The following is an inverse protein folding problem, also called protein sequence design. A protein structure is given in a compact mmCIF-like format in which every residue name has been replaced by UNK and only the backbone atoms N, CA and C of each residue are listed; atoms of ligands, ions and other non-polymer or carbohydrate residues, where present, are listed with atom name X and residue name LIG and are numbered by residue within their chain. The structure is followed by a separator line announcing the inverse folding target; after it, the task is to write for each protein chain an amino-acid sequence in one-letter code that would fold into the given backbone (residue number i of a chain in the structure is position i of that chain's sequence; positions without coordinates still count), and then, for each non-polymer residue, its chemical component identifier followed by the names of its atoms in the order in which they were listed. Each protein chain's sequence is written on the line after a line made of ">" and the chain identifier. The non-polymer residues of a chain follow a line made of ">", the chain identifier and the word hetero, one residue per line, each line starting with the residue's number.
data_IF_938894647770
#
_entry.id   IF_938894647770
#
_cell.length_a   1.000
_cell.length_b   1.000
_cell.length_c   1.000
_cell.angle_alpha   90.00
_cell.angle_beta   90.00
_cell.angle_gamma   90.00
#
_symmetry.space_group_name_H-M   'P 1'
#
loop_
_entity.id
_entity.type
_entity.pdbx_description
1 polymer ?
#
# COMPACT_ATOMS: atom_id res chain seq x y z
N UNK A 1 11.64 -63.11 -36.12
CA UNK A 1 11.91 -62.27 -37.33
C UNK A 1 11.08 -61.88 -37.27
N UNK A 2 11.04 -59.98 -36.95
CA UNK A 2 10.91 -58.73 -37.84
C UNK A 2 11.05 -57.81 -37.27
N UNK A 3 11.74 -56.97 -38.28
CA UNK A 3 12.47 -55.86 -37.70
C UNK A 3 11.82 -54.49 -37.24
N UNK A 4 12.38 -53.89 -36.32
CA UNK A 4 12.20 -52.84 -35.67
C UNK A 4 13.02 -52.31 -35.94
N UNK A 5 13.29 -51.53 -37.18
CA UNK A 5 14.15 -49.89 -37.66
C UNK A 5 13.71 -49.04 -38.07
N UNK A 6 13.98 -47.86 -36.68
CA UNK A 6 13.82 -46.32 -37.64
C UNK A 6 12.88 -45.89 -36.45
N UNK A 7 13.51 -45.62 -35.48
CA UNK A 7 12.71 -43.64 -34.57
C UNK A 7 14.11 -43.23 -35.04
N UNK A 8 14.03 -42.20 -35.58
CA UNK A 8 14.49 -41.19 -35.73
C UNK A 8 15.12 -40.74 -33.81
N UNK A 9 16.13 -40.63 -33.53
CA UNK A 9 16.47 -39.47 -32.04
C UNK A 9 16.39 -38.01 -32.52
N UNK A 10 15.05 -37.53 -32.58
CA UNK A 10 15.27 -36.07 -32.83
C UNK A 10 15.82 -35.59 -31.56
N UNK A 11 17.28 -35.14 -32.23
CA UNK A 11 18.15 -34.27 -31.66
C UNK A 11 17.68 -32.69 -30.70
N UNK A 12 17.62 -33.16 -29.78
CA UNK A 12 17.49 -32.17 -28.33
C UNK A 12 17.86 -31.42 -28.91
N UNK A 13 17.38 -29.91 -29.67
CA UNK A 13 18.00 -28.63 -29.95
C UNK A 13 18.00 -28.09 -28.31
N UNK A 14 19.11 -28.12 -28.15
CA UNK A 14 19.29 -27.18 -26.83
C UNK A 14 18.68 -25.84 -26.75
N UNK A 15 17.69 -25.64 -26.76
CA UNK A 15 16.97 -24.01 -26.57
C UNK A 15 17.71 -23.39 -25.61
N UNK A 16 19.03 -22.75 -26.26
CA UNK A 16 19.35 -21.81 -24.71
C UNK A 16 18.65 -21.06 -24.65
N UNK A 17 18.16 -20.78 -23.14
CA UNK A 17 17.47 -20.55 -22.25
C UNK A 17 18.12 -18.89 -22.30
N UNK A 18 17.01 -17.56 -22.99
CA UNK A 18 17.81 -16.35 -23.26
C UNK A 18 18.49 -16.00 -21.72
N UNK A 19 19.36 -15.17 -21.99
CA UNK A 19 20.17 -15.09 -20.64
C UNK A 19 19.41 -14.04 -19.72
N UNK A 20 19.03 -14.04 -18.31
CA UNK A 20 18.16 -13.60 -17.55
C UNK A 20 18.14 -11.99 -17.92
N UNK A 21 17.53 -11.08 -18.74
CA UNK A 21 17.70 -9.89 -18.91
C UNK A 21 17.24 -9.19 -18.03
N UNK A 22 17.95 -8.39 -17.43
CA UNK A 22 17.97 -7.40 -15.59
C UNK A 22 16.86 -6.95 -16.08
N UNK A 23 16.55 -7.05 -14.98
CA UNK A 23 14.56 -6.39 -14.77
C UNK A 23 14.72 -4.76 -14.82
N UNK A 24 16.10 -4.32 -14.43
CA UNK A 24 16.44 -3.05 -14.44
C UNK A 24 16.80 -2.52 -15.81
N UNK A 25 16.90 -3.14 -17.05
CA UNK A 25 16.81 -3.04 -18.14
C UNK A 25 15.34 -2.75 -19.06
N UNK A 26 14.20 -3.11 -18.19
CA UNK A 26 12.74 -3.30 -18.69
C UNK A 26 12.15 -2.00 -18.75
N UNK A 27 12.13 -1.61 -20.10
CA UNK A 27 11.60 0.08 -19.63
C UNK A 27 10.02 0.48 -18.64
N UNK A 28 10.73 1.46 -18.21
CA UNK A 28 9.34 1.77 -17.20
C UNK A 28 9.40 1.06 -15.74
N UNK A 29 10.43 0.20 -15.72
CA UNK A 29 10.26 -0.81 -14.48
C UNK A 29 10.83 0.12 -12.91
N UNK A 30 11.90 0.24 -13.42
CA UNK A 30 12.55 1.51 -12.26
C UNK A 30 12.26 2.73 -11.85
N UNK A 31 11.26 3.46 -13.12
CA UNK A 31 10.57 4.32 -12.95
C UNK A 31 9.19 3.83 -11.92
N UNK A 32 8.31 2.55 -12.52
CA UNK A 32 7.43 2.46 -11.47
C UNK A 32 7.49 1.83 -9.80
N UNK A 33 8.96 0.92 -9.91
CA UNK A 33 9.47 0.89 -8.74
C UNK A 33 9.89 2.20 -8.04
N UNK A 34 10.72 3.46 -8.32
CA UNK A 34 10.67 4.54 -7.63
C UNK A 34 9.12 5.29 -7.30
N UNK A 35 8.14 5.38 -8.19
CA UNK A 35 7.08 6.21 -7.68
C UNK A 35 6.42 5.34 -6.54
N UNK A 36 6.64 3.89 -6.96
CA UNK A 36 6.07 3.04 -5.91
C UNK A 36 6.27 3.15 -4.20
N UNK A 37 8.09 3.19 -4.04
CA UNK A 37 8.94 3.30 -3.31
C UNK A 37 8.28 5.37 -2.66
N UNK A 38 8.17 6.70 -3.07
CA UNK A 38 7.65 7.61 -2.93
C UNK A 38 6.64 7.85 -2.35
N UNK A 39 5.20 7.28 -3.45
CA UNK A 39 3.98 6.88 -2.52
C UNK A 39 4.07 6.40 -1.35
N UNK A 40 4.73 4.88 -1.26
CA UNK A 40 4.44 4.14 0.13
C UNK A 40 4.92 5.14 1.16
N UNK A 41 6.63 5.24 1.02
CA UNK A 41 6.92 6.15 1.86
C UNK A 41 6.47 7.38 2.80
N UNK A 42 5.39 8.20 1.58
CA UNK A 42 4.66 9.25 1.77
C UNK A 42 3.51 8.47 2.79
N UNK A 43 3.00 7.68 2.40
CA UNK A 43 2.26 6.95 3.02
C UNK A 43 2.29 6.40 4.65
N UNK A 44 3.39 5.79 4.48
CA UNK A 44 3.86 5.88 6.17
C UNK A 44 4.44 6.78 6.72
N UNK A 45 5.44 7.69 6.45
CA UNK A 45 5.19 9.01 7.15
C UNK A 45 4.04 10.07 8.00
N UNK A 46 2.88 9.91 6.61
CA UNK A 46 1.70 10.75 7.02
C UNK A 46 1.26 10.00 7.94
N UNK A 47 0.95 8.65 8.27
CA UNK A 47 0.47 7.81 9.25
C UNK A 47 1.21 8.08 10.51
N UNK A 48 1.97 8.38 10.80
CA UNK A 48 2.97 8.64 11.76
C UNK A 48 2.96 10.19 12.38
N UNK A 49 2.57 10.78 11.68
CA UNK A 49 2.89 12.65 11.92
C UNK A 49 0.86 12.58 11.93
N UNK A 50 0.18 12.35 11.34
CA UNK A 50 -1.56 12.15 11.86
C UNK A 50 -1.71 11.70 13.34
N UNK A 51 -0.79 10.53 13.27
CA UNK A 51 -1.04 9.89 15.07
C UNK A 51 -0.40 10.97 16.32
N UNK A 52 0.45 11.14 15.58
CA UNK A 52 1.22 12.06 16.95
C UNK A 52 0.29 13.12 16.99
N UNK A 53 0.31 13.99 15.66
CA UNK A 53 -0.38 15.45 15.94
C UNK A 53 -1.77 15.52 17.20
N UNK A 54 -2.41 14.80 15.84
CA UNK A 54 -4.24 14.41 16.88
C UNK A 54 -3.65 13.88 18.27
N UNK A 55 -2.99 13.07 18.56
CA UNK A 55 -2.36 12.75 20.25
C UNK A 55 -1.81 13.93 20.95
N UNK A 56 -1.44 14.67 20.55
CA UNK A 56 -0.74 15.87 21.12
C UNK A 56 -1.44 17.14 21.44
N UNK A 57 -2.11 17.03 20.15
CA UNK A 57 -3.57 18.63 20.27
C UNK A 57 -4.66 17.65 21.46
N UNK A 58 -4.49 16.89 21.32
CA UNK A 58 -6.28 15.87 22.31
C UNK A 58 -6.11 15.62 23.60
N UNK A 59 -5.04 14.69 23.35
CA UNK A 59 -4.38 13.88 24.46
C UNK A 59 -5.32 12.84 24.65
N UNK A 60 -6.61 12.44 23.77
CA UNK A 60 -7.41 11.47 24.78
C UNK A 60 -7.30 10.00 23.06
N UNK A 61 -7.01 9.09 24.06
CA UNK A 61 -6.76 7.75 23.26
C UNK A 61 -8.60 7.70 22.07
N UNK A 62 -9.21 8.50 22.95
CA UNK A 62 -10.44 8.05 21.64
C UNK A 62 -10.26 8.65 20.19
N UNK A 63 -9.63 9.95 20.29
CA UNK A 63 -9.50 10.57 18.80
C UNK A 63 -8.55 9.58 18.03
N UNK A 64 -7.47 8.74 18.37
CA UNK A 64 -6.68 8.17 17.87
C UNK A 64 -7.12 6.79 17.01
N UNK A 65 -8.44 6.39 17.62
CA UNK A 65 -9.83 5.23 16.85
C UNK A 65 -10.39 6.39 16.09
N UNK A 66 -10.78 7.46 16.47
CA UNK A 66 -11.14 8.05 15.31
C UNK A 66 -10.56 8.61 13.96
N UNK A 67 -9.40 8.46 14.22
CA UNK A 67 -8.43 8.87 13.17
C UNK A 67 -8.52 7.32 11.98
N UNK A 68 -8.35 5.99 12.58
CA UNK A 68 -8.83 5.59 12.39
C UNK A 68 -9.71 4.74 11.59
N UNK A 69 -10.79 4.88 12.44
CA UNK A 69 -12.26 5.10 11.70
C UNK A 69 -12.61 5.59 10.33
N UNK A 70 -12.31 6.87 10.46
CA UNK A 70 -12.38 7.76 9.56
C UNK A 70 -11.44 7.67 8.13
N UNK A 71 -10.27 6.98 8.14
CA UNK A 71 -9.66 6.45 6.78
C UNK A 71 -10.50 4.72 7.04
N UNK A 72 -10.84 4.17 7.87
CA UNK A 72 -11.26 2.82 7.76
C UNK A 72 -11.99 2.28 6.91
N UNK A 73 -13.62 3.46 7.31
CA UNK A 73 -15.23 3.73 6.80
C UNK A 73 -14.88 3.38 5.34
N UNK A 74 -14.30 4.89 5.00
CA UNK A 74 -14.72 5.10 3.60
C UNK A 74 -13.75 3.97 2.97
N UNK A 75 -12.68 3.82 2.99
CA UNK A 75 -11.81 2.77 3.01
C UNK A 75 -13.04 1.43 2.04
N UNK A 76 -13.43 0.46 3.62
CA UNK A 76 -14.12 -0.27 3.32
C UNK A 76 -15.18 -0.13 2.71
N UNK A 77 -15.89 0.88 2.58
CA UNK A 77 -17.13 0.59 1.43
C UNK A 77 -16.67 1.11 0.12
N UNK A 78 -15.70 1.91 -0.40
CA UNK A 78 -15.22 1.69 -2.21
C UNK A 78 -14.61 0.88 -1.95
N UNK A 79 -14.29 -0.71 -1.27
CA UNK A 79 -13.55 -1.53 -1.84
C UNK A 79 -13.96 -2.04 -2.99
N UNK A 80 -15.09 -2.50 -2.72
CA UNK A 80 -16.25 -3.18 -4.10
C UNK A 80 -16.09 -2.70 -5.54
N UNK A 81 -16.68 -1.25 -4.95
CA UNK A 81 -16.28 -0.12 -6.27
C UNK A 81 -14.88 0.28 -7.27
N UNK A 82 -14.23 0.23 -5.98
CA UNK A 82 -12.86 0.34 -6.58
C UNK A 82 -12.24 -0.71 -7.32
N UNK A 83 -12.34 -1.85 -7.70
CA UNK A 83 -12.44 -3.38 -7.41
C UNK A 83 -13.20 -3.14 -9.41
N UNK A 84 -14.07 -3.00 -9.52
CA UNK A 84 -14.88 -2.81 -10.83
C UNK A 84 -14.56 -1.85 -11.70
N UNK A 85 -14.23 -1.02 -11.03
CA UNK A 85 -13.27 1.26 -11.43
C UNK A 85 -12.05 0.43 -11.95
N UNK A 86 -11.35 -0.46 -11.24
CA UNK A 86 -9.81 -0.63 -11.79
C UNK A 86 -9.78 -1.53 -13.03
N UNK A 87 -11.10 -2.80 -12.90
CA UNK A 87 -11.51 -3.73 -14.24
C UNK A 87 -11.62 -2.47 -15.48
N UNK A 88 -12.32 -1.68 -15.20
CA UNK A 88 -12.96 -0.78 -16.42
C UNK A 88 -12.12 0.19 -17.05
N UNK A 89 -11.27 1.17 -16.19
CA UNK A 89 -10.68 2.53 -16.34
C UNK A 89 -9.10 1.72 -16.29
N UNK A 90 -8.24 2.85 -16.89
CA UNK A 90 -6.20 2.64 -17.06
C UNK A 90 -6.23 2.19 -15.39
N UNK A 91 -6.11 1.67 -15.04
CA UNK A 91 -4.94 1.02 -13.90
C UNK A 91 -3.98 2.15 -13.26
N UNK A 92 -3.37 3.04 -14.46
CA UNK A 92 -2.34 3.76 -14.04
C UNK A 92 -2.98 5.54 -13.77
N UNK A 93 -3.80 5.82 -14.44
CA UNK A 93 -4.58 6.80 -14.42
C UNK A 93 -5.26 6.80 -12.78
N UNK A 94 -6.29 5.99 -12.44
CA UNK A 94 -6.74 5.31 -11.36
C UNK A 94 -5.72 5.70 -10.49
N UNK A 95 -4.55 5.32 -10.36
CA UNK A 95 -3.33 5.25 -9.60
C UNK A 95 -2.91 6.92 -9.43
N UNK A 96 -2.56 7.07 -10.63
CA UNK A 96 -2.46 9.08 -10.30
C UNK A 96 -3.07 9.87 -9.96
N UNK A 97 -4.50 9.38 -10.08
CA UNK A 97 -6.16 10.35 -9.16
C UNK A 97 -5.79 10.03 -7.72
N UNK A 98 -5.68 8.55 -7.21
CA UNK A 98 -5.18 8.45 -5.95
C UNK A 98 -4.69 8.81 -5.15
N UNK A 99 -3.03 9.06 -5.75
CA UNK A 99 -1.85 9.81 -5.02
C UNK A 99 -2.27 11.16 -5.26
N UNK A 100 -3.08 11.55 -6.46
CA UNK A 100 -3.07 13.10 -6.18
C UNK A 100 -4.27 13.97 -5.38
N UNK A 101 -5.49 13.02 -4.89
CA UNK A 101 -5.69 13.04 -4.10
C UNK A 101 -5.44 12.99 -2.21
N UNK A 102 -4.58 11.98 -2.80
CA UNK A 102 -3.96 11.84 -1.43
C UNK A 102 -3.13 12.87 -0.63
N UNK A 103 -2.20 13.16 -1.87
CA UNK A 103 -1.20 14.69 -2.11
C UNK A 103 -2.48 15.66 -1.87
N UNK A 104 -3.46 16.10 -2.00
CA UNK A 104 -4.37 17.11 -1.64
C UNK A 104 -4.74 16.77 -0.19
N UNK A 105 -4.51 15.87 0.24
CA UNK A 105 -5.27 15.53 1.56
C UNK A 105 -4.16 16.02 2.31
N UNK A 106 -2.85 15.35 2.04
CA UNK A 106 -1.76 16.15 3.00
C UNK A 106 -1.55 17.80 2.87
N UNK A 107 -1.62 18.43 1.48
CA UNK A 107 -1.75 19.86 1.35
C UNK A 107 -2.79 20.31 2.78
N UNK A 108 -3.74 19.89 2.46
CA UNK A 108 -4.75 19.95 3.41
C UNK A 108 -4.40 20.20 5.23
N UNK A 109 -3.73 19.25 5.34
CA UNK A 109 -3.12 19.02 7.03
C UNK A 109 -2.24 19.73 6.70
N UNK A 110 -1.48 19.99 5.61
CA UNK A 110 -0.07 20.81 5.87
C UNK A 110 -0.42 22.61 6.16
N UNK A 111 -1.42 23.00 5.47
CA UNK A 111 -2.10 24.19 5.86
C UNK A 111 -2.84 24.38 7.17
N UNK A 112 -3.50 23.46 7.47
CA UNK A 112 -4.20 23.22 8.64
C UNK A 112 -2.72 23.54 9.85
N UNK A 113 -1.72 22.92 9.90
CA UNK A 113 -0.75 23.31 11.05
C UNK A 113 -0.47 24.16 10.64
N UNK A 114 -0.12 24.82 9.21
CA UNK A 114 0.71 25.88 9.39
C UNK A 114 0.02 27.59 9.83
N UNK A 115 -1.34 27.18 9.61
CA UNK A 115 -2.34 27.78 10.02
C UNK A 115 -2.76 27.91 11.71
N UNK A 116 -1.96 27.03 12.24
CA UNK A 116 -1.88 26.78 13.60
C UNK A 116 -3.55 26.21 14.23
N UNK A 117 -4.52 25.71 13.02
CA UNK A 117 -5.87 25.43 13.40
C UNK A 117 -5.94 24.32 14.25
N UNK A 118 -7.12 24.41 15.25
CA UNK A 118 -7.68 23.59 16.18
C UNK A 118 -9.12 22.60 16.15
N UNK A 119 -9.18 22.98 14.20
CA UNK A 119 -10.67 22.38 14.49
C UNK A 119 -10.71 20.69 13.86
N UNK A 120 -10.66 19.45 14.88
CA UNK A 120 -10.23 18.19 14.66
C UNK A 120 -11.41 17.42 12.97
N UNK A 121 -12.36 18.44 12.92
CA UNK A 121 -13.54 18.16 12.01
C UNK A 121 -12.75 18.21 10.45
N UNK A 122 -11.47 19.28 10.54
CA UNK A 122 -11.17 19.31 9.18
C UNK A 122 -9.96 18.07 8.98
N UNK A 123 -9.32 17.77 9.85
CA UNK A 123 -8.24 16.65 9.90
C UNK A 123 -8.96 15.53 9.78
N UNK A 124 -10.16 14.78 10.62
CA UNK A 124 -11.32 13.98 9.80
C UNK A 124 -11.70 14.09 8.64
N UNK A 125 -12.18 15.17 8.35
CA UNK A 125 -12.50 15.07 6.94
C UNK A 125 -11.29 14.77 5.70
N UNK A 126 -10.37 15.61 5.86
CA UNK A 126 -9.13 14.90 5.22
C UNK A 126 -9.18 13.70 5.22
N UNK A 127 -8.87 13.18 6.09
CA UNK A 127 -8.58 11.15 6.51
C UNK A 127 -9.45 10.51 6.40
N UNK A 128 -10.87 11.09 5.96
CA UNK A 128 -11.66 10.13 5.14
C UNK A 128 -11.85 10.52 3.64
N UNK A 129 -11.74 11.85 3.40
CA UNK A 129 -11.17 11.20 1.45
C UNK A 129 -9.61 10.78 1.31
N UNK A 130 -8.94 10.96 2.02
CA UNK A 130 -7.48 9.90 2.10
C UNK A 130 -8.20 8.56 1.97
N UNK A 131 -9.00 7.99 3.00
CA UNK A 131 -9.69 6.78 2.69
C UNK A 131 -10.26 6.13 1.33
N UNK A 132 -10.95 7.31 1.33
CA UNK A 132 -11.55 6.86 -0.31
C UNK A 132 -9.98 6.70 -1.41
N UNK A 133 -9.12 7.51 -0.99
CA UNK A 133 -8.30 6.96 -2.26
C UNK A 133 -7.84 6.24 -2.17
N UNK A 134 -7.42 5.88 -0.68
CA UNK A 134 -6.56 4.07 -0.52
C UNK A 134 -7.16 3.31 -0.86
N UNK A 135 -8.61 3.04 -0.94
CA UNK A 135 -9.34 1.89 -1.45
C UNK A 135 -8.98 1.83 -3.09
N UNK A 136 -8.71 2.28 -3.90
CA UNK A 136 -8.05 2.01 -5.02
C UNK A 136 -6.45 2.02 -5.20
N UNK A 137 -6.27 2.27 -4.04
CA UNK A 137 -4.22 2.81 -4.49
C UNK A 137 -3.98 0.85 -4.26
N UNK A 138 -4.27 0.43 -3.38
CA UNK A 138 -3.83 -1.18 -2.78
C UNK A 138 -4.19 -1.95 -4.39
N UNK A 139 -5.25 -2.39 -4.87
CA UNK A 139 -5.99 -2.86 -6.05
C UNK A 139 -5.37 -2.77 -7.41
N UNK A 140 -4.76 -1.20 -7.50
CA UNK A 140 -4.32 -0.56 -8.79
C UNK A 140 -2.91 -0.78 -8.82
N UNK A 141 -2.23 -1.19 -7.97
CA UNK A 141 -0.74 -1.54 -7.54
C UNK A 141 -0.69 -3.30 -7.89
N UNK A 142 -1.38 -3.51 -7.53
CA UNK A 142 -1.21 -5.21 -7.49
C UNK A 142 -1.49 -5.78 -9.42
N UNK A 143 -2.68 -5.13 -9.83
CA UNK A 143 -2.99 -5.66 -10.80
C UNK A 143 -1.98 -4.66 -12.16
N UNK A 144 -1.37 -3.24 -11.44
CA UNK A 144 0.06 -3.19 -12.69
C UNK A 144 1.13 -3.30 -12.75
N UNK A 145 1.52 -4.21 -11.71
CA UNK A 145 2.74 -4.68 -11.81
C UNK A 145 2.85 -5.72 -13.14
N UNK A 146 1.50 -6.82 -12.92
CA UNK A 146 1.99 -7.74 -14.15
C UNK A 146 1.62 -7.00 -15.55
N UNK A 147 1.34 -6.13 -15.68
CA UNK A 147 1.10 -5.27 -17.30
C UNK A 147 2.94 -4.60 -17.43
N UNK A 148 3.69 -4.17 -16.83
CA UNK A 148 4.74 -3.62 -16.96
C UNK A 148 6.08 -5.06 -17.46
N UNK A 149 6.11 -5.96 -16.62
CA UNK A 149 7.09 -6.82 -16.48
C UNK A 149 6.31 -8.08 -17.54
N UNK A 150 7.69 -8.73 -18.02
CA UNK A 150 7.11 -9.97 -18.84
C UNK A 150 7.05 -11.06 -17.83
N UNK A 151 5.80 -12.12 -18.02
CA UNK A 151 5.90 -13.24 -17.15
C UNK A 151 6.91 -14.07 -16.76
N UNK A 152 8.00 -14.27 -17.06
CA UNK A 152 9.29 -14.73 -16.89
C UNK A 152 9.90 -14.14 -15.62
N UNK A 153 9.96 -12.91 -15.80
CA UNK A 153 10.33 -12.16 -14.79
C UNK A 153 9.48 -11.84 -13.62
N UNK A 154 8.88 -12.10 -13.87
CA UNK A 154 7.35 -11.55 -12.60
C UNK A 154 7.54 -11.62 -11.13
N UNK A 155 8.57 -13.42 -10.76
CA UNK A 155 8.71 -13.78 -9.61
C UNK A 155 9.46 -12.49 -8.96
N UNK A 156 10.84 -12.08 -9.88
CA UNK A 156 11.48 -11.46 -9.38
C UNK A 156 10.86 -9.99 -9.49
N UNK A 157 9.89 -9.40 -9.63
CA UNK A 157 9.16 -8.16 -9.57
C UNK A 157 8.43 -8.41 -8.69
N UNK A 158 7.87 -8.82 -8.42
CA UNK A 158 7.56 -9.21 -6.81
C UNK A 158 7.94 -9.47 -5.55
N UNK A 159 9.11 -10.11 -5.53
CA UNK A 159 10.71 -10.56 -4.69
C UNK A 159 10.98 -8.66 -4.57
N UNK A 160 11.49 -7.99 -5.30
CA UNK A 160 11.90 -6.53 -5.86
C UNK A 160 10.95 -5.70 -4.96
N UNK A 161 9.63 -5.99 -5.23
CA UNK A 161 8.37 -5.13 -4.92
C UNK A 161 8.25 -5.30 -3.24
N UNK A 162 8.27 -6.38 -2.96
CA UNK A 162 8.35 -7.37 -1.55
C UNK A 162 9.81 -6.34 -0.60
N UNK A 163 10.77 -6.38 -1.28
CA UNK A 163 11.79 -5.25 -0.62
C UNK A 163 11.46 -3.91 -0.19
N UNK A 164 11.33 -3.75 -1.15
CA UNK A 164 10.59 -2.16 -1.00
C UNK A 164 9.43 -1.79 0.09
N UNK A 165 8.42 -2.11 0.10
CA UNK A 165 7.40 -2.72 0.90
C UNK A 165 8.19 -2.46 2.78
N UNK A 166 8.96 -3.67 2.72
CA UNK A 166 9.57 -4.01 3.69
C UNK A 166 10.18 -2.67 4.43
N UNK A 167 11.27 -2.09 3.17
CA UNK A 167 12.25 -0.95 3.06
C UNK A 167 11.09 0.41 3.62
N UNK A 168 9.85 0.45 3.06
CA UNK A 168 9.22 1.84 3.46
C UNK A 168 8.73 1.31 4.65
N UNK A 169 7.82 0.49 5.13
CA UNK A 169 7.53 0.02 6.46
C UNK A 169 8.47 0.23 7.53
N UNK A 170 9.74 0.12 7.17
CA UNK A 170 10.64 0.42 8.75
C UNK A 170 10.84 1.94 8.01
N UNK A 171 11.88 2.44 6.98
CA UNK A 171 12.17 3.55 6.72
C UNK A 171 10.91 4.63 7.02
N UNK A 172 9.86 4.59 6.52
CA UNK A 172 8.82 5.78 6.43
C UNK A 172 8.61 6.10 8.16
N UNK A 173 8.34 5.49 9.05
CA UNK A 173 8.00 5.78 10.02
C UNK A 173 9.33 6.27 11.13
N UNK A 174 10.47 5.81 10.80
CA UNK A 174 11.71 6.44 11.20
C UNK A 174 11.92 7.67 10.52
N UNK A 175 11.79 8.07 9.32
CA UNK A 175 11.65 9.09 8.99
C UNK A 175 10.70 9.87 8.75
N UNK A 176 9.21 9.80 9.02
CA UNK A 176 8.27 10.68 9.58
C UNK A 176 8.32 11.14 10.87
N UNK A 177 8.71 10.10 12.16
CA UNK A 177 8.98 10.71 13.47
C UNK A 177 10.45 11.92 13.67
N UNK A 178 11.33 11.59 13.11
CA UNK A 178 13.01 12.28 12.61
C UNK A 178 12.22 14.07 11.93
N UNK A 179 11.39 13.55 10.68
CA UNK A 179 11.30 15.47 10.28
C UNK A 179 10.14 15.82 11.28
N UNK A 180 9.41 15.08 12.15
CA UNK A 180 8.24 15.78 12.89
C UNK A 180 9.23 16.94 13.59
N UNK A 181 10.03 15.60 14.59
CA UNK A 181 11.06 16.32 15.13
C UNK A 181 11.67 17.58 15.10
N UNK A 182 12.08 17.85 13.49
CA UNK A 182 12.82 18.80 13.15
C UNK A 182 12.40 20.01 13.23
N UNK A 183 11.34 19.60 12.37
CA UNK A 183 10.44 20.74 11.75
C UNK A 183 8.66 20.43 11.91
N UNK A 184 8.02 19.44 12.66
CA UNK A 184 6.91 19.67 13.29
C UNK A 184 6.14 19.01 12.01
N UNK A 185 4.62 19.09 12.37
CA UNK A 185 3.57 18.69 11.11
C UNK A 185 4.40 19.16 9.99
N UNK A 186 4.23 20.47 10.12
CA UNK A 186 4.62 21.33 8.25
C UNK A 186 5.37 21.10 7.74
N UNK A 187 6.46 20.87 8.04
CA UNK A 187 7.74 19.62 7.57
C UNK A 187 7.46 18.50 7.05
N UNK A 188 7.12 18.17 8.04
CA UNK A 188 6.85 16.37 7.86
C UNK A 188 5.83 16.51 6.54
N UNK A 189 4.90 17.25 6.44
CA UNK A 189 3.52 16.97 5.50
C UNK A 189 3.71 17.90 4.04
N UNK A 190 4.64 18.75 4.47
CA UNK A 190 4.70 19.09 3.10
C UNK A 190 6.50 18.01 2.42
N UNK A 191 6.85 17.46 3.05
CA UNK A 191 7.90 16.28 2.20
C UNK A 191 6.80 14.97 1.85
N UNK A 192 6.16 14.94 3.22
CA UNK A 192 4.69 13.99 2.18
C UNK A 192 3.92 14.29 0.79
N UNK A 193 3.66 15.64 0.95
CA UNK A 193 3.06 15.81 -0.54
C UNK A 193 3.95 15.84 -1.95
N UNK A 194 5.39 16.23 -1.34
CA UNK A 194 6.37 16.36 -2.34
C UNK A 194 6.82 14.50 -2.64
N UNK A 195 6.43 14.00 -1.61
CA UNK A 195 6.70 12.31 -2.00
C UNK A 195 5.93 11.77 -3.05
N UNK A 196 4.27 12.53 -2.66
CA UNK A 196 3.10 11.68 -3.66
C UNK A 196 3.23 12.57 -4.91
N UNK A 197 3.80 14.19 -5.12
CA UNK A 197 4.12 14.18 -6.26
C UNK A 197 5.39 13.67 -7.24
N UNK A 198 6.37 13.25 -6.67
CA UNK A 198 7.41 12.72 -7.14
C UNK A 198 6.80 11.44 -7.41
N UNK A 199 6.24 10.61 -6.71
CA UNK A 199 5.28 9.12 -7.23
C UNK A 199 4.87 9.49 -8.28
N UNK A 200 3.63 10.23 -8.63
CA UNK A 200 2.81 10.57 -9.95
C UNK A 200 4.16 10.65 -10.82
N UNK A 201 5.06 11.51 -10.93
CA UNK A 201 5.37 12.22 -12.13
C UNK A 201 6.86 11.06 -12.50
N UNK A 202 6.82 10.34 -11.37
CA UNK A 202 7.93 9.34 -12.05
C UNK A 202 7.20 8.14 -12.46
N UNK A 203 5.62 7.62 -12.38
CA UNK A 203 4.67 7.15 -13.06
C UNK A 203 3.96 7.39 -14.19
N UNK A 204 4.14 9.04 -14.67
CA UNK A 204 3.66 9.01 -15.73
C UNK A 204 4.29 8.75 -17.28
N UNK A 205 5.85 8.56 -16.92
CA UNK A 205 6.53 7.79 -18.24
C UNK A 205 6.04 6.41 -18.44
N UNK A 206 5.94 5.70 -17.43
CA UNK A 206 5.66 4.30 -17.98
C UNK A 206 4.36 3.90 -18.22
N UNK A 207 4.81 3.47 -19.83
CA UNK A 207 3.71 3.12 -20.52
C UNK A 207 3.39 1.93 -20.02
N UNK A 208 1.93 1.71 -20.02
CA UNK A 208 0.65 0.76 -19.77
C UNK A 208 -0.15 0.17 -21.13
N UNK A 209 -0.11 -0.70 -21.33
CA UNK A 209 -0.67 -1.27 -22.83
C UNK A 209 -2.21 -1.42 -22.11
N UNK A 210 -3.12 -0.39 -22.12
CA UNK A 210 -5.00 -0.39 -22.24
C UNK A 210 -5.27 -1.47 -23.08
N UNK A 211 -5.74 -2.69 -22.74
CA UNK A 211 -6.57 -3.45 -23.22
C UNK A 211 -8.08 -3.58 -22.02
N UNK A 212 -8.47 -2.52 -23.04
CA UNK A 212 -10.21 -2.55 -21.91
C UNK A 212 -10.58 -3.77 -22.32
N UNK A 213 -10.92 -4.66 -20.81
CA UNK A 213 -11.87 -6.10 -21.25
C UNK A 213 -13.30 -5.39 -21.99
N UNK A 214 -13.89 -6.15 -22.66
CA UNK A 214 -15.19 -5.67 -22.92
C UNK A 214 -15.93 -6.37 -21.19
N UNK A 215 -16.94 -5.10 -20.46
CA UNK A 215 -17.57 -5.67 -19.94
C UNK A 215 -18.76 -6.66 -19.58
N UNK A 216 -18.16 -7.80 -19.40
CA UNK A 216 -19.30 -8.99 -19.46
C UNK A 216 -20.52 -8.39 -18.72
N UNK A 217 -21.47 -8.20 -19.05
CA UNK A 217 -22.53 -7.18 -18.37
C UNK A 217 -23.49 -8.14 -17.39
N UNK A 218 -23.02 -9.21 -16.94
CA UNK A 218 -23.66 -10.35 -16.57
C UNK A 218 -23.60 -10.44 -14.87
N UNK A 219 -22.61 -9.54 -13.84
CA UNK A 219 -22.86 -9.81 -12.65
C UNK A 219 -22.65 -8.40 -11.97
N UNK A 220 -23.67 -8.33 -10.96
CA UNK A 220 -23.85 -7.05 -10.19
C UNK A 220 -22.63 -6.93 -9.29
N UNK A 221 -21.78 -6.03 -9.00
CA UNK A 221 -20.90 -6.31 -7.67
C UNK A 221 -20.76 -6.95 -6.72
N UNK A 222 -22.46 -6.24 -6.29
CA UNK A 222 -23.12 -7.22 -5.05
C UNK A 222 -23.26 -8.74 -5.28
N UNK A 223 -23.81 -8.90 -6.48
CA UNK A 223 -23.72 -10.47 -6.77
C UNK A 223 -22.11 -11.39 -6.41
N UNK A 224 -21.01 -10.74 -6.77
CA UNK A 224 -20.05 -10.75 -7.09
C UNK A 224 -19.47 -10.88 -5.21
N UNK A 225 -19.89 -10.07 -4.48
CA UNK A 225 -19.41 -9.68 -3.24
C UNK A 225 -20.48 -11.05 -2.12
N UNK A 226 -21.65 -11.46 -2.77
CA UNK A 226 -22.28 -12.04 -2.12
C UNK A 226 -21.78 -13.92 -2.03
N UNK A 227 -21.19 -13.68 -3.83
CA UNK A 227 -20.58 -15.24 -3.90
C UNK A 227 -19.64 -15.34 -3.22
N UNK A 228 -18.93 -14.75 -2.98
CA UNK A 228 -17.46 -14.55 -2.53
C UNK A 228 -17.37 -14.65 -0.99
N UNK A 229 -18.33 -14.25 -0.36
CA UNK A 229 -18.82 -14.72 1.24
C UNK A 229 -19.49 -16.05 1.33
N UNK A 230 -19.99 -16.69 0.33
CA UNK A 230 -20.65 -18.42 0.01
C UNK A 230 -19.82 -19.05 -0.40
N UNK A 231 -18.84 -18.49 -0.56
CA UNK A 231 -17.53 -19.18 -1.52
C UNK A 231 -16.65 -19.29 0.10
N UNK A 232 -16.19 -18.27 0.88
CA UNK A 232 -15.52 -18.29 2.28
C UNK A 232 -16.59 -19.21 3.08
N UNK A 233 -17.83 -19.23 3.68
CA UNK A 233 -18.76 -19.98 4.54
C UNK A 233 -18.68 -21.71 3.87
N UNK A 234 -18.48 -21.77 2.58
CA UNK A 234 -18.28 -23.10 2.07
C UNK A 234 -17.54 -23.89 2.16
N UNK A 235 -16.20 -22.86 3.00
CA UNK A 235 -14.82 -23.68 2.84
C UNK A 235 -14.25 -23.51 4.45
N UNK A 236 -14.28 -24.11 5.35
CA UNK A 236 -14.30 -24.25 6.77
C UNK A 236 -12.92 -24.09 7.27
N UNK A 237 -11.94 -24.80 6.57
CA UNK A 237 -10.69 -24.24 6.67
C UNK A 237 -10.38 -22.63 5.92
N UNK A 238 -10.81 -22.25 4.92
CA UNK A 238 -10.73 -20.70 4.67
C UNK A 238 -11.34 -19.81 5.59
N UNK A 239 -12.16 -20.54 6.33
CA UNK A 239 -13.22 -19.38 7.33
C UNK A 239 -12.67 -19.42 8.58
N UNK A 240 -11.82 -20.22 8.76
CA UNK A 240 -10.84 -20.80 10.03
C UNK A 240 -9.73 -19.44 10.07
N UNK A 241 -8.77 -19.73 8.92
CA UNK A 241 -7.89 -19.00 8.56
C UNK A 241 -8.16 -17.77 8.85
N UNK A 242 -8.99 -17.17 8.05
CA UNK A 242 -9.61 -15.37 7.93
C UNK A 242 -9.71 -15.13 9.29
N UNK A 243 -10.79 -16.19 9.80
CA UNK A 243 -11.22 -15.99 11.74
C UNK A 243 -10.13 -15.66 12.86
N UNK A 244 -8.70 -16.55 12.09
CA UNK A 244 -7.96 -16.79 13.61
C UNK A 244 -7.07 -15.32 13.12
N UNK A 245 -6.90 -14.66 11.53
CA UNK A 245 -6.33 -13.61 11.46
C UNK A 245 -6.58 -12.68 12.03
N UNK A 246 -7.93 -12.52 12.20
CA UNK A 246 -9.42 -11.47 12.52
C UNK A 246 -9.14 -11.38 13.48
N UNK A 247 -9.03 -12.16 14.68
CA UNK A 247 -9.24 -12.45 15.88
C UNK A 247 -7.45 -11.78 16.51
N UNK A 248 -6.47 -12.27 15.78
CA UNK A 248 -5.13 -11.81 15.96
C UNK A 248 -5.08 -10.22 15.62
N UNK A 249 -5.59 -9.82 14.49
CA UNK A 249 -5.05 -8.60 14.29
C UNK A 249 -5.99 -7.43 15.67
N UNK A 250 -7.62 -8.07 15.68
CA UNK A 250 -8.22 -6.85 16.47
C UNK A 250 -7.99 -7.10 18.13
N UNK A 251 -6.51 -8.38 18.62
CA UNK A 251 -6.16 -8.51 19.40
C UNK A 251 -4.31 -7.56 19.84
N UNK A 252 -4.15 -7.99 18.64
CA UNK A 252 -2.72 -7.35 18.08
C UNK A 252 -3.14 -5.53 17.90
N UNK A 253 -4.19 -5.04 17.84
CA UNK A 253 -3.96 -3.59 17.88
C UNK A 253 -3.04 -2.26 18.56
N UNK A 254 -2.11 -2.70 18.93
CA UNK A 254 -0.93 -2.31 20.02
C UNK A 254 -0.54 -0.80 18.82
N UNK A 255 -0.11 -0.60 17.66
CA UNK A 255 -0.09 -0.19 17.15
C UNK A 255 -0.76 1.04 17.04
N UNK A 256 -2.33 1.27 17.36
CA UNK A 256 -2.55 2.09 17.32
C UNK A 256 -2.58 3.39 18.91
N UNK A 257 -2.30 2.14 19.77
CA UNK A 257 -1.78 3.20 21.22
C UNK A 257 -0.15 3.67 21.08
N UNK A 258 0.42 3.27 20.10
CA UNK A 258 1.87 3.24 20.22
C UNK A 258 2.32 4.89 20.17
N UNK A 259 1.77 5.86 20.12
CA UNK A 259 1.45 7.25 19.88
C UNK A 259 1.35 7.57 21.71
N UNK A 260 0.38 7.01 22.11
CA UNK A 260 -0.33 6.81 23.68
C UNK A 260 1.31 6.79 24.64
N UNK A 261 1.46 5.27 24.18
CA UNK A 261 2.47 4.49 25.09
C UNK A 261 4.22 5.44 24.36
N UNK A 262 4.30 5.76 23.66
CA UNK A 262 5.88 6.56 23.65
C UNK A 262 5.96 7.75 24.57
N UNK A 263 4.31 8.69 24.05
CA UNK A 263 4.11 9.98 24.60
C UNK A 263 4.14 9.56 26.55
N UNK A 264 3.28 8.67 26.75
CA UNK A 264 2.86 8.66 28.50
C UNK A 264 3.65 7.75 29.44
N UNK A 265 4.55 6.58 28.64
CA UNK A 265 4.54 5.41 29.13
C UNK A 265 6.34 5.78 29.11
N UNK A 266 6.97 6.01 28.13
CA UNK A 266 8.27 6.16 27.59
C UNK A 266 9.07 7.54 27.62
N UNK A 267 7.83 8.32 27.73
CA UNK A 267 8.50 9.73 27.90
C UNK A 267 9.64 10.28 26.40
N UNK A 268 8.84 9.54 25.47
CA UNK A 268 9.69 9.42 23.82
C UNK A 268 8.82 10.92 23.27
N UNK A 269 9.26 11.51 22.44
CA UNK A 269 9.54 12.34 21.49
C UNK A 269 8.42 11.94 20.02
N UNK A 270 8.35 12.41 19.05
CA UNK A 270 8.07 12.12 18.08
C UNK A 270 8.83 11.14 16.97
N UNK A 271 10.03 11.16 17.10
CA UNK A 271 11.05 10.08 16.62
C UNK A 271 10.72 9.00 17.53
N UNK A 272 10.18 9.06 18.90
CA UNK A 272 10.51 7.73 19.48
C UNK A 272 9.14 6.62 19.05
N UNK A 273 8.32 7.51 18.51
CA UNK A 273 7.05 6.83 17.98
C UNK A 273 7.49 6.26 16.42
N UNK A 274 8.48 6.97 15.87
CA UNK A 274 8.70 6.28 14.38
C UNK A 274 9.74 5.13 14.65
N UNK A 275 10.66 5.07 16.27
CA UNK A 275 11.06 4.02 16.09
C UNK A 275 10.50 2.76 16.53
N UNK A 276 9.28 2.98 17.22
CA UNK A 276 8.40 2.01 18.42
C UNK A 276 7.88 1.17 16.99
N UNK A 277 7.61 2.10 15.73
CA UNK A 277 6.79 1.61 14.37
C UNK A 277 7.61 0.45 13.61
N UNK A 278 8.56 1.22 13.49
CA UNK A 278 9.87 0.52 12.34
C UNK A 278 10.38 -0.62 13.02
N UNK A 279 10.51 -0.55 15.09
CA UNK A 279 10.73 -2.25 15.37
C UNK A 279 10.13 -3.13 15.09
N UNK A 280 8.37 -2.82 15.02
CA UNK A 280 7.36 -3.85 15.15
C UNK A 280 7.73 -4.29 14.04
N UNK A 281 8.27 -3.14 12.20
CA UNK A 281 8.22 -3.75 11.36
C UNK A 281 9.38 -4.51 10.91
N UNK A 282 10.21 -4.33 11.55
CA UNK A 282 11.79 -4.93 11.10
C UNK A 282 11.81 -6.61 11.80
N UNK A 283 10.79 -6.72 13.45
CA UNK A 283 10.48 -8.05 14.03
C UNK A 283 9.79 -8.85 12.74
N UNK A 284 8.62 -8.63 12.35
CA UNK A 284 8.04 -9.14 11.25
C UNK A 284 8.42 -9.44 10.37
N UNK A 285 9.60 -8.78 9.70
CA UNK A 285 10.12 -9.01 8.63
C UNK A 285 11.32 -10.14 8.90
N UNK A 286 12.34 -10.36 10.32
CA UNK A 286 12.85 -11.10 10.73
C UNK A 286 12.42 -12.41 10.68
N UNK A 287 11.31 -12.46 11.13
CA UNK A 287 10.39 -13.84 11.30
C UNK A 287 10.04 -14.47 10.10
N UNK A 288 9.72 -13.21 9.05
CA UNK A 288 9.23 -14.07 7.71
C UNK A 288 10.64 -14.26 7.36
N UNK A 289 11.74 -14.40 7.78
CA UNK A 289 13.07 -15.47 7.13
C UNK A 289 13.40 -16.26 7.31
N UNK A 290 12.83 -17.14 8.73
CA UNK A 290 13.06 -18.05 9.57
C UNK A 290 11.39 -19.52 9.30
N UNK A 291 10.83 -18.70 8.63
CA UNK A 291 9.35 -19.76 8.22
C UNK A 291 9.27 -19.45 6.61
#
# INVERSE_FOLDING_TARGET
>A
MSRFDGIPFLSSESSASPAPVKLSSQPGFVSFILSRLMAVFAMQIQAVVVAWQVYDMTREPMALAYVGLAQFIPMLLLLMPAGDLIDRYNRKVILMISWGVQAFCGTVLFVFSALKLQDLRLIYGALMLYGCARAFTGPALQSLLPQIVPRDQLPSAIATNSVIMRCSTVGGPLIGGYLYWLGGAELTYSVCVAAFIAGILFLAPVATPFAGKPVELGSSAWGRFTAGIAFIRSRPIILGTISLDLFAVLLGGVVALLPIYAHEVLHLGPQGLGMLRASMSMGASWASVFT
#
